data_IF_647286317504
#
_entry.id   IF_647286317504
#
_cell.length_a   1.000
_cell.length_b   1.000
_cell.length_c   1.000
_cell.angle_alpha   90.00
_cell.angle_beta   90.00
_cell.angle_gamma   90.00
#
_symmetry.space_group_name_H-M   'P 1'
#
loop_
_entity.id
_entity.type
_entity.pdbx_description
1 polymer ?
#
# COMPACT_ATOMS: atom_id res chain seq x y z
N UNK A 1 12.44 15.07 14.87
CA UNK A 1 10.69 14.19 14.34
C UNK A 1 10.89 13.55 13.22
N UNK A 2 11.48 12.17 13.00
CA UNK A 2 11.25 11.37 11.88
C UNK A 2 9.86 11.50 11.23
N UNK A 3 9.97 12.47 9.94
CA UNK A 3 8.72 12.52 8.97
C UNK A 3 8.39 10.93 8.50
N UNK A 4 6.96 10.74 8.74
CA UNK A 4 6.35 9.64 8.04
C UNK A 4 7.22 8.42 7.35
N UNK A 5 7.39 7.55 8.74
CA UNK A 5 8.38 5.87 7.88
C UNK A 5 7.13 5.28 8.42
N UNK A 6 6.42 5.70 6.38
CA UNK A 6 6.12 4.49 6.23
C UNK A 6 6.80 2.92 5.69
N UNK A 7 6.38 1.99 6.41
CA UNK A 7 7.78 0.85 6.61
C UNK A 7 8.06 0.34 4.73
N UNK A 8 8.96 0.47 4.24
CA UNK A 8 10.18 0.25 2.88
C UNK A 8 11.00 1.11 2.79
N UNK A 9 11.88 0.65 3.76
CA UNK A 9 13.26 0.99 3.13
C UNK A 9 13.43 0.45 1.33
N UNK A 10 13.08 1.18 0.61
CA UNK A 10 13.40 0.94 -1.38
C UNK A 10 13.96 1.74 -1.80
N UNK A 11 13.22 2.87 -1.77
CA UNK A 11 14.14 3.51 -3.22
C UNK A 11 14.71 5.42 -2.71
N UNK A 12 15.32 5.74 -2.71
CA UNK A 12 15.48 7.22 -2.51
C UNK A 12 15.21 7.81 -3.73
N UNK A 13 14.20 8.74 -3.42
CA UNK A 13 13.31 9.94 -4.41
C UNK A 13 13.87 11.54 -3.85
N UNK A 14 14.13 12.11 -4.99
CA UNK A 14 14.55 13.83 -4.63
C UNK A 14 13.46 14.57 -4.08
N UNK A 15 12.16 13.96 -3.90
CA UNK A 15 11.09 14.70 -3.49
C UNK A 15 10.71 14.48 -1.60
N UNK A 16 10.11 15.76 -1.09
CA UNK A 16 10.11 15.85 0.50
C UNK A 16 8.78 15.82 0.78
N UNK A 17 7.95 16.01 -0.52
CA UNK A 17 6.56 15.97 0.29
C UNK A 17 5.90 14.80 -0.18
N UNK A 18 5.19 13.88 0.68
CA UNK A 18 4.33 13.22 0.01
C UNK A 18 2.60 13.34 -0.20
N UNK A 19 1.87 12.67 -0.62
CA UNK A 19 0.35 12.90 -0.68
C UNK A 19 -0.17 11.68 -0.87
N UNK A 20 -1.08 11.24 -0.30
CA UNK A 20 -1.76 9.63 -0.76
C UNK A 20 -3.32 10.20 -1.67
N UNK A 21 -2.85 9.76 -2.48
CA UNK A 21 -3.42 9.66 -3.84
C UNK A 21 -4.49 8.79 -4.16
N UNK A 22 -5.19 8.20 -3.62
CA UNK A 22 -5.98 7.03 -3.50
C UNK A 22 -6.02 5.84 -2.52
N UNK A 23 -6.81 5.28 -1.55
CA UNK A 23 -6.70 3.80 -1.27
C UNK A 23 -7.76 3.12 -1.30
N UNK A 24 -7.78 1.99 -2.29
CA UNK A 24 -8.67 1.12 -2.41
C UNK A 24 -8.60 -0.27 -1.28
N UNK A 25 -9.76 -0.53 -0.91
CA UNK A 25 -9.39 -2.13 -0.59
C UNK A 25 -10.36 -3.42 -0.83
N UNK A 26 -10.06 -4.26 -0.90
CA UNK A 26 -11.26 -5.54 -1.29
C UNK A 26 -11.13 -6.48 -0.72
N UNK A 27 -11.75 -6.73 0.35
CA UNK A 27 -11.79 -8.14 1.73
C UNK A 27 -12.69 -9.35 0.70
N UNK A 28 -12.10 -10.34 1.27
CA UNK A 28 -12.58 -11.67 1.18
C UNK A 28 -13.40 -12.75 2.06
N UNK A 29 -14.40 -11.83 2.39
CA UNK A 29 -14.83 -13.02 3.43
C UNK A 29 -14.95 -14.09 3.71
N UNK A 30 -15.04 -14.68 2.18
CA UNK A 30 -16.14 -16.01 1.83
C UNK A 30 -15.24 -17.10 1.44
N UNK A 31 -13.61 -16.68 1.40
CA UNK A 31 -12.86 -18.30 1.00
C UNK A 31 -13.09 -19.38 1.43
N UNK A 32 -13.49 -20.28 1.62
CA UNK A 32 -13.88 -21.45 1.68
C UNK A 32 -13.91 -22.23 3.10
N UNK A 33 -13.45 -21.82 3.91
CA UNK A 33 -13.33 -21.84 5.12
C UNK A 33 -13.93 -20.43 6.44
N UNK A 34 -14.58 -19.61 5.77
CA UNK A 34 -15.28 -18.49 6.86
C UNK A 34 -14.13 -17.81 6.89
N UNK A 35 -13.00 -17.37 6.54
CA UNK A 35 -12.30 -16.47 7.25
C UNK A 35 -12.26 -14.81 7.03
N UNK A 36 -13.16 -14.47 7.93
CA UNK A 36 -13.73 -12.92 8.27
C UNK A 36 -12.28 -13.00 9.51
N UNK A 37 -12.05 -11.29 8.92
CA UNK A 37 -10.66 -11.66 9.76
C UNK A 37 -11.62 -10.80 11.11
N UNK A 38 -10.91 -11.29 12.17
CA UNK A 38 -11.27 -11.73 13.40
C UNK A 38 -10.46 -10.82 14.25
N UNK A 39 -10.73 -10.27 15.48
CA UNK A 39 -9.35 -9.48 16.50
C UNK A 39 -8.43 -11.06 16.96
N UNK A 40 -7.45 -10.32 16.90
CA UNK A 40 -6.42 -11.34 17.37
C UNK A 40 -5.84 -12.52 16.49
N UNK A 41 -6.25 -12.56 15.29
CA UNK A 41 -5.70 -12.51 13.83
C UNK A 41 -4.31 -11.80 13.61
N UNK A 42 -3.18 -13.41 13.10
CA UNK A 42 -2.13 -12.55 12.86
C UNK A 42 -2.06 -11.93 11.29
N UNK A 43 -2.09 -10.64 11.10
CA UNK A 43 -2.29 -10.74 9.23
C UNK A 43 -0.84 -9.80 8.78
N UNK A 44 -0.17 -10.79 8.15
CA UNK A 44 1.25 -10.52 7.50
C UNK A 44 0.69 -9.77 6.12
N UNK A 45 1.70 -8.36 5.76
CA UNK A 45 1.36 -7.62 4.57
C UNK A 45 2.46 -8.21 3.70
N UNK A 46 1.88 -8.29 2.63
CA UNK A 46 3.29 -8.04 1.36
C UNK A 46 2.54 -7.06 0.33
N UNK A 47 4.21 -6.22 0.15
CA UNK A 47 3.91 -5.01 -0.70
C UNK A 47 4.20 -4.94 -2.11
N UNK A 48 3.81 -5.22 -3.29
CA UNK A 48 4.48 -4.74 -4.36
C UNK A 48 4.23 -3.33 -5.14
N UNK A 49 5.39 -3.11 -5.59
CA UNK A 49 5.19 -1.63 -6.96
C UNK A 49 4.29 -2.58 -8.11
N UNK A 50 3.25 -1.73 -7.83
CA UNK A 50 2.42 -2.09 -9.68
C UNK A 50 3.06 -1.08 -10.72
N UNK A 51 3.65 -0.11 -10.08
CA UNK A 51 3.79 0.24 -11.34
C UNK A 51 4.51 2.00 -10.80
N UNK A 52 5.32 3.13 -11.36
CA UNK A 52 5.73 4.43 -11.36
C UNK A 52 5.10 5.20 -12.58
N UNK A 53 4.82 6.43 -12.70
CA UNK A 53 5.33 7.24 -13.61
C UNK A 53 5.90 8.67 -13.08
N UNK A 54 6.31 9.21 -13.97
CA UNK A 54 6.72 10.78 -13.44
C UNK A 54 5.70 11.54 -14.22
N UNK A 55 5.60 12.37 -13.76
CA UNK A 55 4.16 13.97 -14.11
C UNK A 55 4.39 15.33 -13.60
N UNK A 56 3.77 16.39 -13.96
CA UNK A 56 4.36 17.83 -13.83
C UNK A 56 2.66 18.20 -13.37
N UNK A 57 2.78 18.63 -11.99
CA UNK A 57 1.85 19.06 -12.02
C UNK A 57 1.85 21.16 -11.45
N UNK A 58 1.34 21.97 -10.80
CA UNK A 58 1.42 23.03 -10.28
C UNK A 58 2.47 23.61 -9.42
N UNK A 59 2.76 22.34 -8.88
CA UNK A 59 3.73 22.63 -8.04
C UNK A 59 4.98 21.95 -8.23
N UNK A 60 5.29 21.53 -9.67
CA UNK A 60 6.68 21.18 -9.97
C UNK A 60 6.48 19.47 -10.47
N UNK A 61 7.47 19.35 -10.84
CA UNK A 61 7.60 17.59 -11.60
C UNK A 61 7.29 16.45 -9.72
N UNK A 62 6.63 15.61 -10.52
CA UNK A 62 6.32 14.48 -8.80
C UNK A 62 6.50 13.73 -9.64
N UNK A 63 6.64 12.29 -8.42
CA UNK A 63 6.68 10.65 -8.74
C UNK A 63 5.48 10.11 -8.47
N UNK A 64 4.41 9.63 -9.22
CA UNK A 64 3.18 8.64 -8.74
C UNK A 64 3.46 7.32 -8.77
N UNK A 65 3.39 6.71 -7.62
CA UNK A 65 3.92 4.83 -7.40
C UNK A 65 2.38 4.69 -7.10
N UNK A 66 2.20 3.50 -7.55
CA UNK A 66 0.86 2.59 -7.70
C UNK A 66 1.73 1.52 -6.89
N UNK A 67 1.00 1.03 -5.50
CA UNK A 67 1.19 -0.18 -4.94
C UNK A 67 0.04 -1.11 -4.34
N UNK A 68 0.04 -2.54 -4.15
CA UNK A 68 -0.63 -3.60 -4.44
C UNK A 68 0.40 -4.26 -2.70
N UNK A 69 -0.69 -4.36 -2.35
CA UNK A 69 -0.43 -5.03 -0.66
C UNK A 69 -1.54 -6.01 -0.59
N UNK A 70 -0.77 -7.64 -0.51
CA UNK A 70 -1.78 -8.88 -0.04
C UNK A 70 -1.86 -8.55 1.49
N UNK A 71 -2.91 -9.00 2.12
CA UNK A 71 -3.03 -9.47 3.42
C UNK A 71 -3.37 -10.82 3.64
N UNK A 72 -2.40 -11.56 4.48
CA UNK A 72 -2.68 -13.10 4.80
C UNK A 72 -2.79 -13.12 5.90
N UNK A 73 -3.74 -14.25 6.45
CA UNK A 73 -3.56 -14.33 8.10
C UNK A 73 -2.54 -15.62 8.60
N UNK A 74 -2.97 -15.96 9.72
CA UNK A 74 -1.61 -16.82 10.49
C UNK A 74 -2.31 -18.69 9.73
N UNK A 75 -3.42 -18.81 8.87
CA UNK A 75 -3.46 -19.56 7.91
C UNK A 75 -3.22 -19.99 6.79
N UNK A 76 -2.20 -18.57 5.92
CA UNK A 76 -1.83 -18.32 5.26
C UNK A 76 -2.74 -18.29 4.04
N UNK A 77 -4.26 -17.88 4.60
CA UNK A 77 -4.80 -17.77 3.44
C UNK A 77 -4.81 -16.20 2.85
N UNK A 78 -5.24 -15.62 1.94
CA UNK A 78 -5.36 -14.14 1.24
C UNK A 78 -6.83 -13.48 1.76
N UNK A 79 -6.76 -12.66 2.44
CA UNK A 79 -7.80 -11.88 3.70
C UNK A 79 -8.36 -11.03 3.20
N UNK A 80 -7.17 -9.85 2.58
CA UNK A 80 -7.87 -8.81 1.72
C UNK A 80 -6.44 -8.12 1.29
N UNK A 81 -6.97 -7.45 -0.19
CA UNK A 81 -5.64 -6.74 -1.04
C UNK A 81 -6.20 -5.21 -1.12
N UNK A 82 -5.01 -4.47 -0.75
CA UNK A 82 -4.82 -2.88 -0.81
C UNK A 82 -3.69 -2.45 -2.45
N UNK A 83 -5.01 -1.74 -3.24
CA UNK A 83 -4.03 -0.83 -3.83
C UNK A 83 -4.15 0.77 -3.69
N UNK A 84 -2.79 0.85 -3.53
CA UNK A 84 -2.39 2.54 -3.00
C UNK A 84 -1.86 2.90 -3.85
N UNK A 85 -1.77 4.49 -4.09
CA UNK A 85 -1.29 5.55 -5.15
C UNK A 85 -0.48 6.91 -4.17
N UNK A 86 0.67 6.92 -4.14
CA UNK A 86 1.10 7.78 -3.37
C UNK A 86 1.89 9.11 -4.24
N UNK A 87 1.74 10.07 -4.51
CA UNK A 87 2.25 11.47 -5.13
C UNK A 87 3.53 11.61 -3.85
N UNK A 88 5.05 11.72 -4.68
CA UNK A 88 5.99 12.92 -4.14
C UNK A 88 5.94 13.68 -5.00
N UNK A 89 6.53 14.91 -4.13
CA UNK A 89 6.47 15.92 -5.01
C UNK A 89 7.10 17.25 -4.01
#
# INVERSE_FOLDING_TARGET
>A
SVPGEMGGRGFSVPYKRVLNGGTDYEYFPDGPDGDVICAGDTITARTKIGGFEEATGSLGPMLITKRETTYTNQHGKVVARMYGTVIQY
#
